data_IF_543895978477
#
_entry.id   IF_543895978477
#
_cell.length_a   1.000
_cell.length_b   1.000
_cell.length_c   1.000
_cell.angle_alpha   90.00
_cell.angle_beta   90.00
_cell.angle_gamma   90.00
#
_symmetry.space_group_name_H-M   'P 1'
#
loop_
_entity.id
_entity.type
_entity.pdbx_description
1 polymer ?
#
# COMPACT_ATOMS: atom_id res chain seq x y z
N UNK A 1 15.46 -12.04 18.06
CA UNK A 1 16.66 -12.74 18.58
C UNK A 1 16.72 -12.49 20.18
N UNK A 2 16.86 -11.20 20.13
CA UNK A 2 16.64 -11.00 21.60
C UNK A 2 15.77 -11.85 22.63
N UNK A 3 14.29 -11.48 22.77
CA UNK A 3 13.65 -12.27 23.62
C UNK A 3 13.97 -14.07 23.29
N UNK A 4 14.66 -14.11 22.40
CA UNK A 4 15.07 -15.78 22.26
C UNK A 4 15.82 -16.34 22.91
N UNK A 5 16.85 -14.96 23.04
CA UNK A 5 18.07 -15.38 24.03
C UNK A 5 17.83 -15.47 25.55
N UNK A 6 16.93 -14.79 26.09
CA UNK A 6 16.00 -14.52 26.67
C UNK A 6 15.25 -15.20 27.16
N UNK A 7 14.99 -16.47 26.30
CA UNK A 7 14.24 -17.74 26.77
C UNK A 7 12.33 -16.67 26.60
N UNK A 8 12.34 -15.35 26.28
CA UNK A 8 10.80 -15.12 26.49
C UNK A 8 10.19 -15.24 25.27
N UNK A 9 8.88 -15.56 25.21
CA UNK A 9 8.38 -15.97 24.44
C UNK A 9 7.79 -14.61 22.98
N UNK A 10 7.55 -14.72 21.69
CA UNK A 10 7.62 -13.98 20.91
C UNK A 10 6.08 -14.31 19.91
N UNK A 11 5.29 -13.31 19.62
CA UNK A 11 4.39 -12.94 19.21
C UNK A 11 4.30 -12.32 17.74
N UNK A 12 4.33 -12.68 16.63
CA UNK A 12 4.73 -12.27 15.44
C UNK A 12 3.51 -11.72 14.67
N UNK A 13 3.05 -10.20 14.99
CA UNK A 13 2.11 -9.56 14.29
C UNK A 13 2.37 -9.38 12.55
N UNK A 14 1.68 -9.89 11.82
CA UNK A 14 1.33 -9.85 10.37
C UNK A 14 2.22 -10.67 9.96
N UNK A 15 2.38 -11.76 10.30
CA UNK A 15 3.00 -13.11 10.10
C UNK A 15 2.51 -13.62 8.55
N UNK A 16 3.67 -14.66 8.02
CA UNK A 16 3.31 -15.17 6.86
C UNK A 16 2.96 -14.72 5.35
N UNK A 17 3.24 -13.46 5.35
CA UNK A 17 3.90 -12.59 4.14
C UNK A 17 5.02 -13.30 3.47
N UNK A 18 5.02 -13.84 2.18
CA UNK A 18 5.67 -14.03 1.68
C UNK A 18 6.17 -13.61 -0.10
N UNK A 19 6.97 -13.40 -0.55
CA UNK A 19 7.05 -13.16 -1.90
C UNK A 19 7.97 -14.59 -2.57
N UNK A 20 8.60 -15.58 -1.80
CA UNK A 20 9.45 -16.44 -2.09
C UNK A 20 10.60 -15.89 -2.96
N UNK A 21 11.01 -14.85 -3.23
CA UNK A 21 12.29 -14.34 -3.50
C UNK A 21 13.32 -13.38 -2.77
N UNK A 22 14.43 -14.14 -1.87
CA UNK A 22 15.14 -13.58 -0.97
C UNK A 22 15.64 -12.07 -1.80
N UNK A 23 15.58 -11.75 -3.10
CA UNK A 23 16.20 -10.77 -3.05
C UNK A 23 15.23 -9.54 -3.27
N UNK A 24 13.94 -9.54 -3.31
CA UNK A 24 12.86 -9.04 -3.64
C UNK A 24 11.71 -9.00 -2.99
N UNK A 25 11.00 -8.38 -2.03
CA UNK A 25 11.86 -7.34 -1.31
C UNK A 25 13.24 -7.59 -0.58
N UNK A 26 13.87 -6.62 -0.82
CA UNK A 26 15.25 -6.89 0.10
C UNK A 26 15.27 -5.86 1.20
N UNK A 27 15.42 -6.23 2.30
CA UNK A 27 16.52 -7.40 3.18
C UNK A 27 14.91 -7.83 3.75
N UNK A 28 13.77 -7.43 3.28
CA UNK A 28 12.27 -8.16 3.73
C UNK A 28 11.94 -9.18 3.88
N UNK A 29 12.00 -9.65 3.09
CA UNK A 29 11.54 -10.93 2.43
C UNK A 29 12.45 -12.33 3.78
N UNK A 30 13.38 -12.37 4.26
CA UNK A 30 14.63 -13.15 4.44
C UNK A 30 14.32 -12.79 6.11
N UNK A 31 13.86 -11.31 6.46
CA UNK A 31 13.65 -10.81 8.19
C UNK A 31 12.62 -11.38 8.17
N UNK A 32 11.55 -11.53 6.86
CA UNK A 32 9.88 -12.21 8.29
C UNK A 32 10.39 -13.51 8.15
N UNK A 33 10.49 -14.23 7.36
CA UNK A 33 11.30 -16.13 7.52
C UNK A 33 11.81 -16.11 8.43
N UNK A 34 12.71 -15.53 8.65
CA UNK A 34 13.62 -15.49 10.27
C UNK A 34 12.94 -15.66 11.21
N UNK A 35 12.06 -14.24 11.52
CA UNK A 35 11.33 -14.09 12.68
C UNK A 35 10.05 -14.86 12.93
N UNK A 36 9.53 -15.47 11.59
CA UNK A 36 8.52 -16.78 11.47
C UNK A 36 9.20 -17.98 12.04
N UNK A 37 10.99 -18.35 12.18
CA UNK A 37 11.24 -19.36 12.85
C UNK A 37 10.86 -19.28 14.35
N UNK A 38 11.55 -18.12 14.89
CA UNK A 38 11.74 -18.00 16.59
C UNK A 38 10.17 -17.44 17.40
N UNK A 39 9.27 -17.09 16.54
CA UNK A 39 7.90 -17.12 17.43
C UNK A 39 6.98 -18.26 17.65
N UNK A 40 6.44 -17.69 18.58
CA UNK A 40 5.76 -18.86 19.41
C UNK A 40 4.27 -18.40 18.76
N UNK A 41 3.71 -17.38 18.87
CA UNK A 41 2.60 -17.34 17.92
C UNK A 41 2.88 -16.92 16.67
N UNK A 42 1.77 -16.93 15.94
CA UNK A 42 1.50 -16.06 14.65
C UNK A 42 0.33 -15.90 14.13
N UNK A 43 0.05 -14.48 14.37
CA UNK A 43 -1.08 -13.74 13.71
C UNK A 43 -0.85 -13.38 11.96
N UNK A 44 -1.56 -14.43 11.29
CA UNK A 44 -1.75 -13.76 10.04
C UNK A 44 -2.81 -13.07 9.51
N UNK A 45 -2.40 -12.64 8.41
CA UNK A 45 -3.38 -10.91 8.57
C UNK A 45 -4.55 -11.72 7.42
N UNK A 46 -4.15 -13.16 6.86
CA UNK A 46 -5.00 -13.41 5.86
C UNK A 46 -5.27 -15.17 5.75
N UNK A 47 -6.28 -15.69 5.39
CA UNK A 47 -5.87 -17.73 5.08
C UNK A 47 -4.62 -17.95 4.20
N UNK A 48 -3.93 -16.57 2.89
CA UNK A 48 -3.23 -17.04 2.40
C UNK A 48 -2.19 -16.79 2.80
N UNK A 49 -1.36 -15.84 4.24
CA UNK A 49 -0.42 -15.92 5.00
C UNK A 49 -0.62 -16.93 5.85
N UNK A 50 -1.46 -17.74 6.15
CA UNK A 50 -1.53 -18.77 7.32
C UNK A 50 -0.88 -19.84 6.68
N UNK A 51 -1.39 -20.12 5.20
CA UNK A 51 -0.98 -21.25 3.90
C UNK A 51 0.51 -21.31 3.83
N UNK A 52 0.74 -20.05 3.49
CA UNK A 52 2.44 -19.53 3.74
C UNK A 52 3.29 -20.54 4.83
N UNK A 53 2.55 -20.11 5.90
CA UNK A 53 3.33 -20.72 7.18
C UNK A 53 3.11 -22.30 7.61
N UNK A 54 2.24 -22.36 7.02
CA UNK A 54 2.04 -23.90 7.35
C UNK A 54 2.75 -24.47 6.12
N UNK A 55 3.09 -24.40 4.86
CA UNK A 55 3.56 -24.50 4.00
C UNK A 55 5.13 -25.14 4.18
N UNK A 56 5.47 -23.82 5.28
CA UNK A 56 7.10 -23.60 5.86
C UNK A 56 7.55 -25.00 6.95
N UNK A 57 6.16 -25.76 7.57
CA UNK A 57 6.31 -26.23 8.58
C UNK A 57 5.92 -25.55 10.21
N UNK A 58 5.34 -24.66 10.01
CA UNK A 58 5.07 -23.93 11.30
C UNK A 58 3.53 -24.67 11.98
N UNK A 59 3.67 -24.91 13.06
CA UNK A 59 2.56 -25.70 13.60
C UNK A 59 1.25 -25.49 13.79
N UNK A 60 -0.14 -25.74 13.32
CA UNK A 60 -1.38 -25.06 13.08
C UNK A 60 -1.92 -24.14 14.26
N UNK A 61 -1.73 -24.87 15.32
CA UNK A 61 -2.25 -24.34 16.89
C UNK A 61 -1.30 -23.13 17.14
N UNK A 62 -0.51 -22.78 16.59
CA UNK A 62 0.59 -21.61 16.67
C UNK A 62 -0.23 -20.19 15.55
N UNK A 63 -0.64 -20.83 14.46
CA UNK A 63 -1.34 -19.94 13.42
C UNK A 63 -3.15 -19.31 14.13
N UNK A 64 -2.92 -17.77 13.89
CA UNK A 64 -4.38 -17.50 14.22
C UNK A 64 -4.48 -16.53 13.27
N UNK A 65 -5.55 -16.65 12.78
CA UNK A 65 -5.85 -15.48 11.27
C UNK A 65 -6.68 -14.33 12.11
N UNK A 66 -5.85 -13.39 11.77
CA UNK A 66 -6.50 -11.85 12.41
C UNK A 66 -6.84 -10.77 11.95
N UNK A 67 -6.68 -10.94 10.63
CA UNK A 67 -6.78 -9.59 10.02
C UNK A 67 -5.34 -9.11 10.34
N UNK A 68 -5.35 -7.40 9.64
CA UNK A 68 -4.11 -6.98 9.15
C UNK A 68 -4.55 -5.48 10.54
N UNK A 69 -3.74 -5.57 11.24
CA UNK A 69 -4.04 -4.44 12.48
C UNK A 69 -3.81 -2.70 11.58
N UNK A 70 -3.46 -2.73 10.73
CA UNK A 70 -3.25 -1.28 10.13
C UNK A 70 -4.26 -0.97 9.50
N UNK A 71 -5.87 -2.11 9.30
CA UNK A 71 -7.12 -1.96 9.05
C UNK A 71 -7.85 -1.62 10.37
N UNK A 72 -7.25 -1.79 11.65
CA UNK A 72 -7.51 -1.16 12.65
C UNK A 72 -7.07 0.48 13.15
N UNK A 73 -6.18 0.42 12.56
CA UNK A 73 -5.47 2.13 12.78
C UNK A 73 -6.21 2.70 11.67
N UNK A 74 -6.58 2.68 10.68
CA UNK A 74 -7.71 3.09 9.77
C UNK A 74 -8.57 3.46 10.14
N UNK A 75 -9.41 2.47 9.98
CA UNK A 75 -10.53 2.52 10.88
C UNK A 75 -10.44 3.37 12.09
N UNK A 76 -9.86 3.37 13.20
CA UNK A 76 -9.81 4.24 14.10
C UNK A 76 -9.42 5.82 13.84
N UNK A 77 -8.63 6.00 12.44
CA UNK A 77 -8.71 7.18 12.28
C UNK A 77 -9.65 8.10 11.80
N UNK A 78 -9.98 7.22 10.64
CA UNK A 78 -11.43 8.07 9.98
C UNK A 78 -12.66 8.08 11.40
N UNK A 79 -12.51 6.77 12.46
CA UNK A 79 -13.79 7.22 12.84
C UNK A 79 -13.23 8.72 14.31
N UNK A 80 -12.12 8.66 14.51
CA UNK A 80 -11.56 9.95 15.50
C UNK A 80 -10.89 11.26 15.60
N UNK A 81 -10.48 11.12 14.68
CA UNK A 81 -9.40 11.85 13.55
C UNK A 81 -10.00 13.06 11.92
N UNK A 82 -10.12 13.91 12.38
CA UNK A 82 -10.21 15.07 11.47
C UNK A 82 -8.81 15.22 10.91
N UNK A 83 -8.15 15.58 9.17
CA UNK A 83 -7.39 15.87 9.12
C UNK A 83 -7.55 17.39 8.69
N UNK A 84 -7.24 18.39 8.60
CA UNK A 84 -7.27 20.21 7.84
C UNK A 84 -6.26 19.75 6.80
N UNK A 85 -6.71 19.34 5.62
CA UNK A 85 -6.00 19.79 4.74
C UNK A 85 -5.89 20.88 3.46
N UNK A 86 -6.81 21.89 4.23
CA UNK A 86 -7.07 23.24 3.59
C UNK A 86 -5.69 23.54 2.93
N UNK A 87 -4.25 23.70 3.93
CA UNK A 87 -3.27 24.09 3.32
C UNK A 87 -2.84 23.42 2.44
N UNK A 88 -3.04 22.29 1.97
CA UNK A 88 -2.43 21.12 0.83
C UNK A 88 -3.45 21.24 -0.36
N UNK A 89 -4.67 21.84 -0.06
CA UNK A 89 -5.66 21.37 -1.44
C UNK A 89 -5.85 23.00 -1.29
N UNK A 90 -5.20 24.02 -0.99
CA UNK A 90 -5.61 25.39 -1.37
C UNK A 90 -5.37 25.79 -2.81
N UNK A 91 -4.56 24.84 -3.38
CA UNK A 91 -4.16 24.59 -5.00
C UNK A 91 -4.40 23.83 -5.42
N UNK A 92 -5.37 22.88 -5.03
CA UNK A 92 -5.97 22.29 -5.88
C UNK A 92 -7.71 21.87 -5.61
N UNK A 93 -8.24 21.78 -6.50
CA UNK A 93 -9.74 22.53 -7.06
C UNK A 93 -10.24 21.29 -6.38
N UNK A 94 -11.40 21.65 -5.51
CA UNK A 94 -11.77 21.24 -4.32
C UNK A 94 -12.84 19.97 -5.00
N UNK A 95 -13.39 20.60 -5.82
CA UNK A 95 -13.96 19.08 -6.63
C UNK A 95 -13.80 18.36 -8.19
N UNK A 96 -12.26 18.80 -7.86
CA UNK A 96 -11.51 17.69 -9.50
C UNK A 96 -11.35 16.50 -8.48
N UNK A 97 -11.90 15.42 -9.84
CA UNK A 97 -11.41 13.83 -8.99
C UNK A 97 -9.96 14.32 -8.61
N UNK A 98 -9.12 13.59 -8.02
CA UNK A 98 -7.67 13.04 -7.50
C UNK A 98 -6.97 11.69 -8.12
N UNK A 99 -5.78 11.76 -8.38
CA UNK A 99 -4.91 10.71 -8.49
C UNK A 99 -4.13 10.92 -7.78
N UNK A 100 -4.34 9.80 -6.03
CA UNK A 100 -2.76 10.17 -5.19
C UNK A 100 -1.74 9.34 -5.68
N UNK A 101 -0.39 9.81 -5.29
CA UNK A 101 0.67 8.70 -6.11
C UNK A 101 1.49 8.75 -4.52
N UNK A 102 2.46 7.88 -4.87
CA UNK A 102 3.66 7.45 -3.67
C UNK A 102 4.00 6.52 -4.43
N UNK A 103 5.51 6.67 -4.14
CA UNK A 103 6.40 6.13 -4.71
C UNK A 103 7.91 5.95 -4.19
N UNK A 104 8.35 5.11 -3.01
CA UNK A 104 9.60 5.51 -2.56
C UNK A 104 10.75 4.29 -2.40
N UNK A 105 10.07 3.20 -2.98
CA UNK A 105 11.19 2.14 -3.22
C UNK A 105 12.51 1.64 -3.76
N UNK A 106 12.76 1.43 -2.98
CA UNK A 106 15.06 1.29 -3.34
C UNK A 106 14.69 0.23 -4.84
N UNK A 107 14.13 -0.33 -5.19
CA UNK A 107 14.14 -1.08 -6.30
C UNK A 107 13.54 -0.38 -7.26
N UNK A 108 13.23 0.45 -7.30
CA UNK A 108 12.32 1.58 -8.69
C UNK A 108 13.04 3.01 -8.85
N UNK A 109 14.92 2.65 -8.35
CA UNK A 109 15.68 4.26 -8.21
C UNK A 109 16.20 3.72 -9.77
N UNK A 110 15.99 5.02 -10.28
CA UNK A 110 16.90 5.31 -11.78
C UNK A 110 15.73 5.27 -12.74
N UNK A 111 15.97 4.28 -13.56
CA UNK A 111 14.90 4.54 -14.80
C UNK A 111 13.60 3.85 -14.08
N UNK A 112 13.00 3.44 -13.09
CA UNK A 112 11.75 3.24 -12.77
C UNK A 112 10.91 4.40 -11.90
N UNK A 113 11.72 4.82 -11.17
CA UNK A 113 11.27 6.34 -11.01
C UNK A 113 10.92 7.55 -12.21
N UNK A 114 11.79 7.06 -13.50
CA UNK A 114 11.84 8.11 -14.64
C UNK A 114 10.48 7.78 -15.27
N UNK A 115 10.46 6.64 -15.39
CA UNK A 115 9.42 5.93 -15.92
C UNK A 115 7.97 6.43 -15.65
N UNK A 116 7.64 6.13 -14.15
CA UNK A 116 6.77 6.62 -13.48
C UNK A 116 6.46 7.82 -13.57
N UNK A 117 7.53 9.16 -13.49
CA UNK A 117 7.18 10.35 -14.26
C UNK A 117 6.42 11.02 -15.42
N UNK A 118 7.14 9.88 -16.12
CA UNK A 118 6.85 9.74 -17.99
C UNK A 118 5.28 9.55 -17.72
N UNK A 119 4.81 8.53 -17.23
CA UNK A 119 3.45 7.56 -17.39
C UNK A 119 3.05 9.12 -16.90
N UNK A 120 2.99 9.57 -15.89
CA UNK A 120 2.44 10.74 -14.53
C UNK A 120 2.25 11.87 -15.72
N UNK A 121 3.23 12.72 -16.31
CA UNK A 121 3.19 13.42 -17.37
C UNK A 121 2.01 13.35 -18.42
N UNK A 122 2.36 11.86 -18.83
CA UNK A 122 1.29 11.50 -20.20
C UNK A 122 0.00 11.68 -19.59
N UNK A 123 -0.64 11.22 -18.48
CA UNK A 123 -1.76 10.74 -17.80
C UNK A 123 -2.25 12.29 -17.07
N UNK A 124 -1.29 13.24 -17.09
CA UNK A 124 -1.50 14.62 -16.41
C UNK A 124 -1.85 15.49 -18.09
N UNK A 125 -1.55 15.40 -19.15
CA UNK A 125 -1.57 15.78 -20.23
C UNK A 125 -2.48 15.20 -20.65
N UNK A 126 -3.16 13.55 -20.99
CA UNK A 126 -4.61 13.34 -21.35
C UNK A 126 -5.73 13.65 -20.83
N UNK A 127 -5.38 13.84 -19.36
CA UNK A 127 -6.76 14.30 -18.48
C UNK A 127 -6.45 15.19 -17.67
N UNK A 128 -6.26 16.32 -18.43
CA UNK A 128 -6.43 17.98 -17.39
C UNK A 128 -7.30 18.28 -16.58
N UNK A 129 -8.61 17.68 -16.42
CA UNK A 129 -9.50 17.56 -15.41
C UNK A 129 -9.29 17.00 -14.45
N UNK A 130 -8.37 16.31 -14.22
CA UNK A 130 -7.85 15.44 -13.10
C UNK A 130 -6.72 15.54 -12.53
N UNK A 131 -6.69 15.89 -10.78
CA UNK A 131 -5.29 16.31 -10.16
C UNK A 131 -4.53 15.30 -9.83
N UNK A 132 -3.48 15.35 -10.02
CA UNK A 132 -2.33 14.45 -9.26
C UNK A 132 -1.68 14.80 -8.01
N UNK A 133 -1.73 14.13 -6.95
CA UNK A 133 -1.05 14.26 -5.50
C UNK A 133 0.03 13.45 -5.45
N UNK A 134 1.13 14.42 -4.81
CA UNK A 134 1.91 13.58 -5.06
C UNK A 134 3.05 13.95 -3.61
N UNK A 135 2.73 13.33 -2.43
CA UNK A 135 3.61 13.62 -1.49
C UNK A 135 4.99 13.24 -1.53
N UNK A 136 6.07 13.67 -1.78
CA UNK A 136 7.05 12.98 -2.52
C UNK A 136 8.26 13.12 -1.65
N UNK A 137 8.97 11.61 -1.13
CA UNK A 137 9.55 11.26 -0.41
C UNK A 137 10.63 12.10 -0.18
N UNK A 138 11.59 12.33 1.01
CA UNK A 138 12.54 13.16 1.43
C UNK A 138 13.92 12.78 0.73
N UNK A 139 14.01 11.67 0.07
CA UNK A 139 15.43 11.18 -0.58
C UNK A 139 15.67 11.95 -1.59
N UNK A 140 16.91 12.39 -1.65
CA UNK A 140 17.51 13.19 -2.35
C UNK A 140 17.11 12.57 -4.17
N UNK A 141 17.45 11.46 -4.05
CA UNK A 141 17.35 11.12 -5.48
C UNK A 141 16.18 11.13 -6.16
N UNK A 142 15.30 10.88 -5.38
CA UNK A 142 13.55 10.23 -5.68
C UNK A 142 13.35 12.16 -5.97
N UNK A 143 13.99 12.92 -4.99
CA UNK A 143 12.89 14.41 -5.45
C UNK A 143 13.55 14.92 -6.40
N UNK A 144 14.87 15.27 -6.84
CA UNK A 144 15.53 15.44 -7.66
C UNK A 144 14.65 15.21 -9.02
N UNK A 145 14.71 13.97 -9.42
CA UNK A 145 14.15 13.58 -10.34
C UNK A 145 12.82 14.32 -10.93
N UNK A 146 11.50 13.88 -9.71
CA UNK A 146 10.14 14.14 -9.72
C UNK A 146 9.97 15.16 -9.79
N UNK A 147 11.14 16.24 -9.07
CA UNK A 147 10.82 18.10 -9.41
C UNK A 147 11.49 18.70 -10.96
N UNK A 148 12.01 18.31 -10.93
CA UNK A 148 12.56 17.90 -12.61
C UNK A 148 11.88 17.31 -13.91
N UNK A 149 10.97 16.69 -13.80
CA UNK A 149 10.10 16.46 -14.63
C UNK A 149 8.98 16.35 -14.84
N UNK A 150 8.35 17.29 -13.32
CA UNK A 150 6.73 17.07 -12.92
C UNK A 150 6.58 18.93 -12.36
N UNK A 151 7.49 19.39 -12.13
CA UNK A 151 6.87 20.43 -11.56
C UNK A 151 6.63 22.14 -12.33
N UNK A 152 6.51 21.75 -13.64
CA UNK A 152 6.03 22.77 -14.52
C UNK A 152 4.84 22.25 -14.90
N UNK A 153 3.69 20.92 -14.69
CA UNK A 153 2.49 21.10 -14.62
C UNK A 153 1.63 21.31 -13.93
N UNK A 154 0.79 21.79 -14.13
CA UNK A 154 -0.50 22.45 -13.78
C UNK A 154 -1.71 21.64 -12.88
N UNK A 155 -1.54 20.68 -13.21
CA UNK A 155 -2.63 19.83 -12.70
C UNK A 155 -1.76 18.68 -11.74
N UNK A 156 -0.07 18.61 -12.08
CA UNK A 156 0.11 17.54 -10.70
C UNK A 156 1.43 18.64 -9.76
N UNK A 157 0.60 17.84 -8.13
CA UNK A 157 1.07 18.94 -7.01
C UNK A 157 1.77 18.01 -6.50
N UNK A 158 2.89 18.84 -6.37
CA UNK A 158 4.16 17.73 -5.43
C UNK A 158 4.33 18.54 -4.09
N UNK A 159 4.00 17.83 -3.23
CA UNK A 159 3.57 17.79 -1.95
C UNK A 159 4.82 17.48 -0.68
N UNK A 160 4.78 18.39 0.34
CA UNK A 160 6.16 17.37 1.77
C UNK A 160 5.13 15.78 2.32
N UNK A 161 5.62 15.27 2.14
CA UNK A 161 5.69 13.65 2.74
C UNK A 161 4.76 14.36 4.39
N UNK A 162 3.69 13.15 4.16
CA UNK A 162 2.51 13.79 5.66
C UNK A 162 2.47 12.76 6.52
N UNK A 163 2.27 13.07 7.83
CA UNK A 163 1.83 12.38 8.64
C UNK A 163 0.41 11.56 8.17
N UNK A 164 0.64 10.30 9.59
CA UNK A 164 -0.34 9.35 8.43
C UNK A 164 -1.93 9.78 8.86
N UNK A 165 -2.36 10.30 10.05
CA UNK A 165 -3.63 11.10 9.30
C UNK A 165 -4.39 11.62 8.40
N UNK A 166 -3.34 12.91 7.82
CA UNK A 166 -3.86 13.86 6.57
C UNK A 166 -3.72 12.76 5.69
N UNK A 167 -2.83 11.43 5.34
CA UNK A 167 -2.41 10.90 4.32
C UNK A 167 -3.61 9.95 4.57
N UNK A 168 -4.35 9.36 5.39
CA UNK A 168 -5.56 8.64 5.21
C UNK A 168 -6.34 9.81 4.62
N UNK A 169 -6.66 10.54 5.09
CA UNK A 169 -8.16 11.67 4.65
C UNK A 169 -7.24 11.44 3.19
N UNK A 170 -6.37 11.96 2.15
CA UNK A 170 -6.23 11.99 1.22
C UNK A 170 -6.23 10.90 0.71
N UNK A 171 -5.84 9.65 0.96
CA UNK A 171 -6.33 8.36 0.62
C UNK A 171 -8.30 8.08 0.31
N UNK A 172 -8.96 8.31 1.18
CA UNK A 172 -10.27 8.40 1.57
C UNK A 172 -10.94 9.24 0.08
N UNK A 173 -9.57 10.54 0.03
CA UNK A 173 -10.67 11.28 -1.21
C UNK A 173 -10.00 11.34 -2.21
N UNK A 174 -9.10 10.50 -2.74
CA UNK A 174 -8.76 10.17 -4.00
C UNK A 174 -9.69 8.80 -4.88
N UNK A 175 -9.69 9.09 -5.77
CA UNK A 175 -10.42 8.49 -6.85
C UNK A 175 -9.87 6.78 -6.89
N UNK A 176 -8.45 6.94 -7.04
CA UNK A 176 -7.52 5.64 -7.16
C UNK A 176 -6.01 5.98 -6.99
N UNK A 177 -5.15 5.32 -6.33
CA UNK A 177 -3.25 5.06 -6.08
C UNK A 177 -3.09 4.55 -7.11
N UNK A 178 -1.85 5.31 -7.08
CA UNK A 178 -0.41 4.41 -7.64
C UNK A 178 0.61 4.98 -6.80
N UNK A 179 0.62 3.42 -6.54
CA UNK A 179 1.65 3.40 -5.51
C UNK A 179 2.90 2.35 -5.51
N UNK A 180 3.94 2.16 -4.71
CA UNK A 180 5.07 1.17 -4.59
C UNK A 180 5.16 0.27 -3.14
N UNK A 181 4.00 1.28 -2.58
CA UNK A 181 3.94 0.77 -1.33
C UNK A 181 3.21 -0.53 -1.18
N UNK A 182 3.72 -1.34 0.25
CA UNK A 182 2.53 -2.74 0.70
C UNK A 182 1.76 -2.18 1.05
N UNK A 183 1.89 -1.58 2.53
CA UNK A 183 0.47 -0.74 3.37
C UNK A 183 -0.51 -0.56 2.49
N UNK A 184 0.01 0.44 1.71
CA UNK A 184 -1.05 1.16 0.92
C UNK A 184 -2.09 0.17 0.01
N UNK A 185 -1.89 -1.36 -0.34
CA UNK A 185 -2.44 -1.96 -1.01
C UNK A 185 -3.67 -2.47 -0.16
N UNK A 186 -3.31 -2.39 1.40
CA UNK A 186 -4.19 -2.70 2.32
C UNK A 186 -4.92 -1.87 2.55
N UNK A 187 -4.61 -0.59 2.85
CA UNK A 187 -5.43 0.68 3.28
C UNK A 187 -6.48 1.10 2.20
N UNK A 188 -5.73 0.98 1.12
CA UNK A 188 -6.30 1.01 0.13
C UNK A 188 -7.56 0.20 -0.62
N UNK A 189 -7.63 -0.48 -0.21
CA UNK A 189 -8.45 -1.79 -0.25
C UNK A 189 -9.63 -1.89 0.51
N UNK A 190 -8.89 -1.67 1.68
CA UNK A 190 -10.37 -1.22 3.03
C UNK A 190 -11.12 -0.10 2.33
N UNK A 191 -10.71 0.66 2.05
CA UNK A 191 -11.27 2.13 1.18
C UNK A 191 -12.20 1.85 0.51
N UNK A 192 -12.19 0.99 -0.38
CA UNK A 192 -12.29 0.43 -1.74
C UNK A 192 -12.04 1.35 -2.44
N UNK A 193 -10.39 1.83 -2.67
CA UNK A 193 -9.60 2.32 -3.73
C UNK A 193 -8.77 1.52 -4.49
N UNK A 194 -9.34 1.67 -5.85
CA UNK A 194 -7.71 0.59 -6.84
C UNK A 194 -6.66 1.66 -6.51
N UNK A 195 -5.92 0.27 -6.19
CA UNK A 195 -4.49 0.94 -6.77
C UNK A 195 -3.78 0.16 -8.39
N UNK A 196 -3.35 1.15 -8.55
CA UNK A 196 -1.83 0.60 -9.51
C UNK A 196 -0.63 0.08 -9.14
N UNK A 197 -0.15 -0.78 -8.58
CA UNK A 197 1.16 -0.78 -8.13
C UNK A 197 2.40 -1.35 -8.57
N UNK A 198 3.05 -0.02 -8.88
CA UNK A 198 4.51 0.29 -9.68
C UNK A 198 5.70 -0.97 -9.59
N UNK A 199 5.02 -2.41 -8.79
CA UNK A 199 5.85 -3.00 -8.62
C UNK A 199 5.78 -4.52 -9.67
N UNK A 200 6.76 -5.53 -10.05
CA UNK A 200 6.57 -6.39 -10.74
C UNK A 200 6.17 -7.60 -9.68
N UNK A 201 6.30 -7.82 -8.61
CA UNK A 201 6.09 -8.47 -7.47
C UNK A 201 5.01 -7.98 -5.98
N UNK A 202 4.57 -8.34 -5.82
CA UNK A 202 3.60 -7.95 -4.65
C UNK A 202 3.60 -9.11 -3.55
N UNK A 203 3.99 -8.92 -1.74
CA UNK A 203 3.74 -9.82 -0.82
C UNK A 203 2.03 -9.56 -0.56
N UNK A 204 1.27 -9.02 -1.25
CA UNK A 204 -0.46 -8.82 -1.27
C UNK A 204 -1.12 -9.60 -2.74
N UNK A 205 -0.78 -10.76 -2.67
CA UNK A 205 -1.69 -11.45 -3.91
C UNK A 205 -3.32 -11.23 -3.78
N UNK A 206 -3.58 -11.44 -2.47
CA UNK A 206 -4.79 -11.01 -2.37
C UNK A 206 -5.67 -9.98 -3.45
N UNK A 207 -5.35 -8.38 -2.88
CA UNK A 207 -5.78 -7.46 -3.38
C UNK A 207 -5.78 -7.50 -5.18
N UNK A 208 -4.86 -8.55 -5.86
CA UNK A 208 -4.82 -8.59 -7.53
C UNK A 208 -6.02 -9.51 -7.53
N UNK A 209 -5.53 -10.67 -6.95
CA UNK A 209 -6.52 -11.53 -7.11
C UNK A 209 -8.20 -11.23 -7.41
N UNK A 210 -8.64 -10.39 -6.47
CA UNK A 210 -9.96 -10.00 -5.68
C UNK A 210 -10.08 -8.56 -7.19
N UNK A 211 -8.83 -8.24 -7.89
CA UNK A 211 -8.81 -7.15 -8.70
C UNK A 211 -8.52 -5.84 -8.78
N UNK A 212 -8.85 -5.52 -7.29
CA UNK A 212 -8.77 -3.82 -6.48
C UNK A 212 -7.21 -3.68 -6.72
N UNK A 213 -6.29 -4.33 -6.71
CA UNK A 213 -5.21 -3.65 -6.93
C UNK A 213 -4.53 -4.70 -8.79
N UNK A 214 -3.68 -4.07 -9.19
CA UNK A 214 -3.14 -4.16 -10.71
C UNK A 214 -1.75 -3.78 -10.41
N UNK A 215 -0.88 -4.82 -10.47
CA UNK A 215 0.45 -4.83 -10.71
C UNK A 215 0.86 -4.25 -12.35
N UNK A 216 1.74 -2.95 -12.32
CA UNK A 216 1.57 -2.25 -13.56
C UNK A 216 3.03 -2.35 -14.06
N UNK A 217 3.91 -2.37 -13.00
CA UNK A 217 5.61 -2.48 -12.89
C UNK A 217 5.80 -1.07 -12.82
N UNK A 218 6.95 -0.81 -13.75
CA UNK A 218 7.75 0.82 -13.81
C UNK A 218 7.71 0.82 -15.63
N UNK A 219 6.92 -0.24 -15.78
CA UNK A 219 6.68 0.45 -17.90
C UNK A 219 5.67 1.38 -17.28
N UNK A 220 5.85 2.28 -18.29
CA UNK A 220 4.98 4.02 -18.69
C UNK A 220 3.67 3.46 -19.36
N UNK A 221 4.02 2.69 -20.40
CA UNK A 221 3.03 2.35 -21.11
C UNK A 221 1.59 1.45 -20.43
N UNK A 222 2.27 0.61 -19.36
CA UNK A 222 1.27 -0.11 -18.58
C UNK A 222 1.07 0.59 -17.65
N UNK A 223 1.19 1.64 -16.76
CA UNK A 223 1.24 2.25 -15.92
C UNK A 223 0.26 3.38 -16.61
N UNK A 224 0.19 4.24 -17.77
CA UNK A 224 -0.46 5.06 -18.58
C UNK A 224 -2.34 3.70 -19.09
N UNK A 225 -1.75 2.88 -19.75
CA UNK A 225 -3.21 2.01 -20.14
C UNK A 225 -4.02 1.57 -18.52
N UNK A 226 -3.55 1.59 -17.60
CA UNK A 226 -4.06 0.87 -16.23
C UNK A 226 -4.86 2.49 -15.76
N UNK A 227 -4.38 3.65 -15.76
CA UNK A 227 -5.01 4.65 -15.24
C UNK A 227 -5.96 4.85 -16.62
N UNK A 228 -5.91 4.88 -17.49
CA UNK A 228 -6.87 5.21 -18.40
C UNK A 228 -7.97 4.03 -18.33
N UNK A 229 -7.97 3.09 -18.04
CA UNK A 229 -8.56 1.59 -17.22
C UNK A 229 -9.89 2.58 -16.59
N UNK A 230 -9.35 2.87 -15.36
CA UNK A 230 -9.71 3.33 -14.32
C UNK A 230 -10.97 4.94 -14.61
N UNK A 231 -10.16 5.82 -15.32
CA UNK A 231 -11.05 6.78 -15.48
C UNK A 231 -11.31 7.06 -16.78
N UNK A 232 -11.32 6.29 -17.62
CA UNK A 232 -12.24 6.17 -19.41
C UNK A 232 -14.06 5.63 -18.88
N UNK A 233 -13.04 4.36 -18.59
CA UNK A 233 -14.84 3.13 -18.18
C UNK A 233 -15.51 3.43 -17.31
N UNK A 234 -14.79 4.25 -16.06
CA UNK A 234 -15.42 4.63 -15.11
C UNK A 234 -15.62 3.17 -14.06
N UNK A 235 -14.88 2.62 -14.16
CA UNK A 235 -14.82 1.01 -13.80
C UNK A 235 -14.18 0.84 -12.74
N UNK A 236 -14.48 0.89 -11.55
CA UNK A 236 -14.02 0.87 -10.74
C UNK A 236 -13.56 -0.94 -10.39
N UNK A 237 -12.09 -1.25 -9.75
CA UNK A 237 -11.78 -2.99 -10.57
C UNK A 237 -12.18 -3.84 -9.57
N UNK A 238 -13.23 -3.27 -8.50
CA UNK A 238 -14.42 -4.50 -8.32
C UNK A 238 -15.11 -3.50 -7.22
N UNK A 239 -16.97 -3.40 -7.76
CA UNK A 239 -18.00 -2.93 -6.78
C UNK A 239 -17.86 -3.95 -5.52
N UNK A 240 -17.62 -5.16 -5.48
CA UNK A 240 -17.62 -6.05 -4.50
C UNK A 240 -17.21 -6.02 -3.13
N UNK A 241 -18.25 -5.77 -2.37
CA UNK A 241 -17.85 -5.02 -0.75
C UNK A 241 -17.01 -5.89 -0.14
N UNK A 242 -16.98 -7.36 -0.40
CA UNK A 242 -16.39 -8.09 -0.31
C UNK A 242 -14.77 -7.95 0.26
N UNK A 243 -14.67 -7.35 -0.58
CA UNK A 243 -12.89 -7.16 -1.53
C UNK A 243 -12.22 -6.08 -0.62
N UNK A 244 -12.94 -5.11 0.03
CA UNK A 244 -12.50 -4.56 1.18
C UNK A 244 -12.32 -5.60 2.82
N UNK A 245 -12.85 -6.74 2.76
CA UNK A 245 -12.47 -7.29 4.20
C UNK A 245 -11.14 -7.77 4.08
N UNK A 246 -10.68 -8.60 2.86
CA UNK A 246 -9.74 -9.16 2.29
C UNK A 246 -8.76 -9.15 3.82
N UNK A 247 -8.22 -7.80 4.12
CA UNK A 247 -7.03 -7.51 5.03
C UNK A 247 -7.50 -7.20 6.45
N UNK A 248 -8.85 -7.59 6.45
CA UNK A 248 -10.13 -7.90 7.48
C UNK A 248 -10.68 -6.71 8.17
N UNK A 249 -11.51 -6.81 9.01
CA UNK A 249 -12.25 -5.71 9.47
C UNK A 249 -12.05 -4.75 10.57
N UNK A 250 -10.99 -4.31 11.25
CA UNK A 250 -10.66 -3.41 11.94
C UNK A 250 -11.07 -4.13 13.34
N UNK A 251 -10.68 -5.59 13.52
CA UNK A 251 -10.84 -5.98 14.98
C UNK A 251 -9.73 -6.89 14.98
N UNK A 252 -8.42 -6.58 14.24
CA UNK A 252 -7.17 -7.57 14.30
C UNK A 252 -6.78 -7.71 16.02
N UNK A 253 -6.55 -6.41 16.39
CA UNK A 253 -5.86 -5.90 18.20
C UNK A 253 -6.65 -6.85 18.51
N UNK A 254 -7.93 -7.04 18.76
CA UNK A 254 -8.71 -7.42 20.05
C UNK A 254 -8.86 -8.67 19.84
N UNK A 255 -8.59 -9.69 18.60
CA UNK A 255 -7.87 -10.84 18.39
C UNK A 255 -6.85 -11.41 18.89
N UNK A 256 -5.71 -10.07 18.54
CA UNK A 256 -4.70 -10.50 18.96
C UNK A 256 -4.54 -10.69 20.75
N UNK A 257 -4.98 -9.71 21.25
CA UNK A 257 -5.25 -9.99 23.01
C UNK A 257 -6.02 -11.09 23.20
N UNK A 258 -7.26 -11.40 22.76
CA UNK A 258 -7.75 -12.85 23.08
C UNK A 258 -6.85 -14.09 23.26
N UNK A 259 -5.93 -14.31 21.66
CA UNK A 259 -5.18 -15.47 21.57
C UNK A 259 -3.83 -15.35 22.84
N UNK A 260 -3.53 -14.32 22.98
CA UNK A 260 -2.63 -14.13 24.34
C UNK A 260 -3.31 -14.17 25.67
N UNK A 261 -4.14 -14.51 25.64
CA UNK A 261 -4.54 -14.35 27.26
C UNK A 261 -4.92 -15.46 27.63
#
# INVERSE_FOLDING_TARGET
MAAFHLQIPVGHVEAGLRTYDKRAPFPEEVNRRLISTIADLHFAPTAHAEENLLREGVPPDTIEVTGNTVIDALFWVLANRTADLSGLLSEVPSEAPWILVTGHRRESFGEGFRNLCIALNEIAERYPGHQIVYPVHLNPRVRETVFEMLKDRSNIHLVEPMDYVPFVHLMQRSEFIISDSGGIQEEATALGKSVLVTREVTERPEAVMAGVCRLVGTDPEKILRGAASLLDRNSAFANDPSARQIYGDGHAAARIVDAIA
#
